data_IF_061689790941
#
_entry.id   IF_061689790941
#
_cell.length_a   1.000
_cell.length_b   1.000
_cell.length_c   1.000
_cell.angle_alpha   90.00
_cell.angle_beta   90.00
_cell.angle_gamma   90.00
#
_symmetry.space_group_name_H-M   'P 1'
#
loop_
_entity.id
_entity.type
_entity.pdbx_description
1 polymer ?
#
# COMPACT_ATOMS: atom_id res chain seq x y z
N UNK A 1 29.01 2.55 60.77
CA UNK A 1 30.44 3.60 60.80
C UNK A 1 29.95 4.50 60.46
N UNK A 2 30.01 4.70 59.38
CA UNK A 2 29.44 6.29 58.56
C UNK A 2 28.60 7.46 59.48
N UNK A 3 27.16 6.41 59.78
CA UNK A 3 26.68 7.36 60.92
C UNK A 3 26.97 7.44 62.63
N UNK A 4 27.27 6.72 63.23
CA UNK A 4 28.51 6.86 64.02
C UNK A 4 29.34 8.21 64.23
N UNK A 5 30.27 8.16 63.31
CA UNK A 5 30.89 8.97 62.75
C UNK A 5 30.55 10.64 62.89
N UNK A 6 29.09 10.72 62.59
CA UNK A 6 28.64 11.66 62.29
C UNK A 6 27.90 12.20 63.83
N UNK A 7 27.60 11.59 64.57
CA UNK A 7 27.14 11.96 65.43
C UNK A 7 28.06 12.12 66.36
N UNK A 8 28.78 11.11 66.95
CA UNK A 8 29.89 11.42 67.64
C UNK A 8 30.72 12.77 67.39
N UNK A 9 31.19 13.21 66.31
CA UNK A 9 31.72 14.53 65.99
C UNK A 9 30.91 15.87 66.92
N UNK A 10 30.26 16.21 66.51
CA UNK A 10 29.58 16.77 67.11
C UNK A 10 29.28 16.87 68.66
N UNK A 11 28.78 15.80 69.18
CA UNK A 11 29.15 15.82 70.61
C UNK A 11 30.33 16.32 70.96
N UNK A 12 31.37 15.24 70.85
CA UNK A 12 32.64 16.01 71.04
C UNK A 12 32.95 17.32 70.56
N UNK A 13 32.54 17.83 69.92
CA UNK A 13 32.90 19.38 69.67
C UNK A 13 32.05 19.91 70.78
N UNK A 14 31.06 19.52 70.71
CA UNK A 14 29.88 20.48 71.75
C UNK A 14 30.15 20.11 73.53
N UNK A 15 30.85 19.28 73.74
CA UNK A 15 31.61 18.63 74.55
C UNK A 15 32.92 19.68 75.21
N UNK A 16 33.58 19.53 74.20
CA UNK A 16 35.01 20.60 74.16
C UNK A 16 34.61 21.84 74.31
N UNK A 17 33.58 22.47 73.48
CA UNK A 17 33.16 24.01 73.54
C UNK A 17 32.58 24.13 75.13
N UNK A 18 31.77 23.43 75.73
CA UNK A 18 31.35 23.60 76.96
C UNK A 18 32.05 23.78 78.01
N UNK A 19 33.43 22.51 77.98
CA UNK A 19 34.70 22.35 78.59
C UNK A 19 35.28 23.92 78.44
N UNK A 20 35.33 24.43 77.41
CA UNK A 20 36.46 26.00 77.17
C UNK A 20 35.45 26.90 77.87
N UNK A 21 33.61 27.39 77.50
CA UNK A 21 33.03 28.22 78.19
C UNK A 21 33.00 28.45 79.68
N UNK A 22 33.53 26.94 79.65
CA UNK A 22 33.43 26.46 81.60
C UNK A 22 34.82 28.20 82.36
N UNK A 23 35.60 28.60 81.57
CA UNK A 23 36.85 29.07 81.79
C UNK A 23 36.39 30.32 81.67
N UNK A 24 35.25 30.78 80.87
CA UNK A 24 34.89 32.12 80.58
C UNK A 24 33.95 32.60 81.87
N UNK A 25 34.30 33.93 82.69
CA UNK A 25 33.65 34.06 83.97
C UNK A 25 32.39 34.95 83.56
N UNK A 26 31.45 35.30 83.64
CA UNK A 26 30.20 35.72 83.47
C UNK A 26 28.81 35.09 83.87
N UNK A 27 28.25 35.80 84.12
CA UNK A 27 26.75 35.15 84.33
C UNK A 27 25.69 36.52 83.70
N UNK A 28 24.91 35.09 83.25
CA UNK A 28 23.94 35.94 82.50
C UNK A 28 22.81 35.92 83.38
N UNK A 29 21.83 37.12 83.27
CA UNK A 29 20.65 37.34 84.53
C UNK A 29 19.38 37.60 82.96
N UNK A 30 18.61 36.62 83.20
CA UNK A 30 17.68 36.48 82.21
C UNK A 30 16.18 36.56 83.34
N UNK A 31 16.06 38.24 82.55
CA UNK A 31 14.53 38.55 83.65
C UNK A 31 13.50 37.96 82.83
N UNK A 32 12.17 37.30 83.67
CA UNK A 32 10.97 36.82 82.60
C UNK A 32 9.68 37.52 83.52
N UNK A 33 9.18 38.18 83.33
CA UNK A 33 8.07 38.99 84.73
C UNK A 33 8.89 38.85 86.19
N UNK A 34 8.24 38.33 86.77
CA UNK A 34 9.03 38.76 88.35
C UNK A 34 10.20 38.04 89.13
N UNK A 35 10.91 36.69 87.73
CA UNK A 35 11.54 35.63 87.95
C UNK A 35 12.57 36.07 87.48
N UNK A 36 13.87 36.38 88.46
CA UNK A 36 14.69 36.65 87.79
C UNK A 36 15.97 35.47 88.15
N UNK A 37 16.38 34.60 86.99
CA UNK A 37 17.15 33.44 86.69
C UNK A 37 18.89 33.98 86.61
N UNK A 38 19.07 34.15 87.88
CA UNK A 38 21.22 34.32 87.03
C UNK A 38 21.92 32.81 87.41
N UNK A 39 22.29 32.60 85.72
CA UNK A 39 22.79 31.32 85.72
C UNK A 39 24.10 31.47 84.87
N UNK A 40 25.58 31.03 84.89
CA UNK A 40 26.52 30.98 84.22
C UNK A 40 26.70 30.73 83.21
N UNK A 41 26.91 31.94 82.62
CA UNK A 41 27.19 31.86 81.07
C UNK A 41 27.01 30.43 80.05
N UNK A 42 28.12 29.72 80.85
CA UNK A 42 27.49 28.03 80.29
C UNK A 42 26.76 27.32 80.29
N UNK A 43 25.76 27.41 81.04
CA UNK A 43 24.42 26.94 81.22
C UNK A 43 23.79 27.20 80.54
N UNK A 44 23.56 28.42 80.19
CA UNK A 44 23.09 29.39 79.02
C UNK A 44 23.32 28.53 77.88
N UNK A 45 24.98 28.63 77.26
CA UNK A 45 25.06 27.88 75.79
C UNK A 45 24.87 26.73 76.08
N UNK A 46 24.85 25.72 76.78
CA UNK A 46 24.72 24.60 76.71
C UNK A 46 22.99 23.99 76.72
N UNK A 47 21.93 25.03 77.41
CA UNK A 47 20.82 25.04 76.59
C UNK A 47 20.18 25.44 75.20
N UNK A 48 20.60 26.48 74.67
CA UNK A 48 20.91 26.86 73.16
C UNK A 48 21.31 25.66 72.07
N UNK A 49 22.68 24.72 72.86
CA UNK A 49 23.37 23.40 72.21
C UNK A 49 22.45 22.23 72.18
N UNK A 50 22.05 22.45 73.08
CA UNK A 50 21.14 21.15 73.36
C UNK A 50 19.45 21.47 72.71
N UNK A 51 18.82 22.98 72.27
CA UNK A 51 18.29 22.90 71.72
C UNK A 51 18.44 22.59 70.42
N UNK A 52 19.20 23.51 70.12
CA UNK A 52 19.96 23.15 68.22
C UNK A 52 20.00 21.81 67.86
N UNK A 53 21.18 20.60 68.68
CA UNK A 53 21.22 19.59 68.25
C UNK A 53 19.69 19.05 68.72
N UNK A 54 18.52 19.29 69.71
CA UNK A 54 17.41 18.82 69.05
C UNK A 54 17.13 18.82 68.22
N UNK A 55 16.57 19.91 67.94
CA UNK A 55 16.09 20.80 66.32
C UNK A 55 16.81 19.94 64.94
N UNK A 56 17.97 19.77 65.16
CA UNK A 56 18.85 19.34 63.79
C UNK A 56 18.27 17.86 64.07
N UNK A 57 17.81 17.52 64.83
CA UNK A 57 17.70 15.64 65.25
C UNK A 57 16.24 15.55 64.96
N UNK A 58 15.60 16.76 65.18
CA UNK A 58 13.83 16.71 64.50
C UNK A 58 13.91 16.60 63.24
N UNK A 59 14.46 17.80 62.81
CA UNK A 59 14.60 18.07 61.24
C UNK A 59 15.00 16.80 60.53
N UNK A 60 16.10 16.39 60.64
CA UNK A 60 16.75 14.28 60.18
C UNK A 60 15.50 13.73 60.26
N UNK A 61 15.08 13.61 61.50
CA UNK A 61 13.86 12.52 61.56
C UNK A 61 12.91 12.54 60.87
N UNK A 62 11.90 13.78 60.12
CA UNK A 62 11.04 14.30 59.83
C UNK A 62 11.72 14.20 57.72
N UNK A 63 13.12 14.69 58.07
CA UNK A 63 13.53 14.61 56.32
C UNK A 63 13.81 13.15 55.95
N UNK A 64 14.04 12.08 56.94
CA UNK A 64 14.38 10.70 56.95
C UNK A 64 12.76 10.25 56.42
N UNK A 65 11.51 10.85 56.79
CA UNK A 65 10.19 10.25 56.64
C UNK A 65 9.97 10.84 55.34
N UNK A 66 10.22 11.81 55.23
CA UNK A 66 9.67 12.66 53.73
C UNK A 66 10.62 11.86 52.63
N UNK A 67 11.77 11.81 52.82
CA UNK A 67 12.64 10.60 51.88
C UNK A 67 11.99 9.60 51.75
N UNK A 68 12.11 8.73 52.90
CA UNK A 68 11.46 7.45 52.49
C UNK A 68 10.15 6.75 52.18
N UNK A 69 9.42 7.94 52.20
CA UNK A 69 7.84 8.20 51.55
C UNK A 69 7.90 8.18 50.23
N UNK A 70 9.07 8.75 49.66
CA UNK A 70 9.33 9.66 48.16
C UNK A 70 9.89 8.18 48.03
N UNK A 71 10.56 7.90 48.58
CA UNK A 71 10.96 6.31 47.66
C UNK A 71 10.65 5.29 47.41
N UNK A 72 9.62 4.87 48.55
CA UNK A 72 8.90 3.88 48.61
C UNK A 72 7.98 4.17 47.47
N UNK A 73 7.31 5.02 47.04
CA UNK A 73 6.12 6.09 46.10
C UNK A 73 7.04 5.45 45.05
N UNK A 74 8.42 5.97 44.76
CA UNK A 74 9.00 5.53 43.25
C UNK A 74 9.43 4.28 42.85
N UNK A 75 9.63 3.52 44.34
CA UNK A 75 9.82 2.10 44.35
C UNK A 75 8.33 0.98 43.66
N UNK A 76 7.31 1.84 44.48
CA UNK A 76 5.86 1.28 43.80
C UNK A 76 5.93 1.59 42.36
N UNK A 77 5.91 2.62 41.76
CA UNK A 77 5.47 3.45 40.73
C UNK A 77 6.46 2.35 39.66
N UNK A 78 7.83 2.30 39.91
CA UNK A 78 9.00 1.51 38.78
C UNK A 78 8.16 -0.31 39.09
N UNK A 79 8.17 -0.44 40.07
CA UNK A 79 7.01 -1.77 40.13
C UNK A 79 6.01 -1.77 39.12
N UNK A 80 5.15 -1.11 39.27
CA UNK A 80 4.06 -1.16 38.19
C UNK A 80 4.48 -1.04 36.91
N UNK A 81 5.30 -0.38 36.64
CA UNK A 81 5.77 -0.45 35.26
C UNK A 81 6.37 -1.65 34.28
N UNK A 82 7.42 -2.15 35.48
CA UNK A 82 8.13 -3.27 35.31
C UNK A 82 7.15 -4.42 34.99
N UNK A 83 6.03 -4.61 35.53
CA UNK A 83 5.06 -5.35 35.28
C UNK A 83 3.89 -5.27 34.46
N UNK A 84 3.65 -3.77 34.18
CA UNK A 84 2.93 -3.37 32.76
C UNK A 84 3.96 -3.82 31.58
N UNK A 85 5.28 -3.59 31.80
CA UNK A 85 6.12 -4.10 30.56
C UNK A 85 5.98 -5.53 30.19
N UNK A 86 6.77 -6.39 31.96
CA UNK A 86 6.39 -7.85 31.18
C UNK A 86 4.75 -8.23 30.45
N UNK A 87 3.80 -7.51 31.07
CA UNK A 87 2.81 -7.98 30.66
C UNK A 87 2.34 -7.47 29.02
N UNK A 88 3.30 -6.77 28.33
CA UNK A 88 2.86 -6.39 27.01
C UNK A 88 3.96 -7.68 26.11
N UNK A 89 5.16 -7.78 27.19
CA UNK A 89 5.95 -8.85 26.14
C UNK A 89 5.26 -9.92 26.14
N UNK A 90 4.60 -10.43 27.31
CA UNK A 90 3.69 -11.43 27.61
C UNK A 90 2.41 -11.79 26.20
N UNK A 91 1.87 -10.41 26.11
CA UNK A 91 0.80 -10.19 25.02
C UNK A 91 1.50 -10.62 23.86
N UNK A 92 2.45 -9.90 23.27
CA UNK A 92 3.00 -9.60 22.07
C UNK A 92 3.15 -11.55 22.05
N UNK A 93 4.19 -12.43 22.84
CA UNK A 93 4.48 -13.34 22.69
C UNK A 93 3.24 -14.43 22.34
N UNK A 94 1.53 -13.88 22.87
CA UNK A 94 0.39 -14.95 22.86
C UNK A 94 0.33 -14.50 21.61
N UNK A 95 0.24 -13.02 21.03
CA UNK A 95 0.11 -12.85 19.45
C UNK A 95 1.14 -13.42 18.43
N UNK A 96 1.96 -13.74 18.38
CA UNK A 96 3.36 -14.51 17.87
C UNK A 96 2.68 -15.91 17.88
N UNK A 97 2.87 -16.85 19.20
CA UNK A 97 2.30 -17.79 19.23
C UNK A 97 0.74 -18.18 18.60
N UNK A 98 -0.01 -17.31 17.86
CA UNK A 98 -1.40 -17.34 17.82
C UNK A 98 -2.34 -17.44 18.71
N UNK A 99 -1.79 -16.69 20.06
CA UNK A 99 -3.09 -17.07 21.24
C UNK A 99 -3.92 -15.77 21.24
N UNK A 100 -4.86 -15.01 20.63
CA UNK A 100 -5.44 -14.29 20.75
C UNK A 100 -6.30 -13.88 22.39
N UNK A 101 -6.87 -15.06 22.82
CA UNK A 101 -7.23 -14.87 23.98
C UNK A 101 -6.19 -14.77 25.45
N UNK A 102 -5.19 -15.47 25.28
CA UNK A 102 -4.17 -14.61 25.82
C UNK A 102 -3.43 -13.48 25.32
N UNK A 103 -3.38 -12.88 24.39
CA UNK A 103 -2.80 -11.49 24.24
C UNK A 103 -3.83 -10.91 24.90
N UNK A 104 -5.33 -10.81 24.25
CA UNK A 104 -6.19 -10.06 25.48
C UNK A 104 -6.01 -9.58 26.88
N UNK A 105 -5.79 -11.29 27.30
CA UNK A 105 -5.48 -11.42 28.74
C UNK A 105 -4.67 -10.32 29.28
N UNK A 106 -3.36 -10.54 28.51
CA UNK A 106 -2.35 -10.15 29.04
C UNK A 106 -2.23 -8.75 28.54
N UNK A 107 -2.86 -7.97 27.85
CA UNK A 107 -3.21 -6.38 27.26
C UNK A 107 -3.92 -5.39 28.20
N UNK A 108 -4.89 -6.63 28.85
CA UNK A 108 -5.87 -5.80 30.17
C UNK A 108 -5.30 -5.80 30.81
N UNK A 109 -4.19 -7.10 31.70
CA UNK A 109 -3.16 -6.97 32.51
C UNK A 109 -1.88 -5.42 32.10
N UNK A 110 -1.60 -5.48 31.33
CA UNK A 110 -0.72 -3.75 30.96
C UNK A 110 -1.33 -2.53 31.21
N UNK A 111 -2.77 -2.43 30.42
CA UNK A 111 -3.62 -1.28 30.84
C UNK A 111 -4.06 -0.89 32.23
N UNK A 112 -4.22 -1.51 32.96
CA UNK A 112 -4.47 -1.80 34.08
C UNK A 112 -3.26 -1.16 34.82
N UNK A 113 -1.93 -1.34 34.69
CA UNK A 113 -0.67 -0.98 35.14
C UNK A 113 0.02 0.30 34.52
N UNK A 114 -0.39 0.11 33.29
CA UNK A 114 0.53 1.43 32.68
C UNK A 114 -0.63 2.60 31.97
N UNK A 115 -1.73 2.08 32.09
CA UNK A 115 -3.07 3.14 31.27
C UNK A 115 -3.02 3.00 29.42
N UNK A 116 -3.47 3.99 29.28
CA UNK A 116 -3.74 3.87 27.59
C UNK A 116 -2.54 4.43 26.75
N UNK A 117 -1.32 4.09 27.00
CA UNK A 117 -0.78 4.55 26.36
C UNK A 117 -0.14 3.83 24.81
N UNK A 118 0.49 4.44 23.92
CA UNK A 118 0.22 4.68 22.36
C UNK A 118 0.53 3.04 22.61
N UNK A 119 1.58 2.44 23.27
CA UNK A 119 2.06 0.76 23.02
C UNK A 119 1.24 -0.10 23.64
N UNK A 120 0.56 0.07 24.77
CA UNK A 120 -0.85 -0.53 25.00
C UNK A 120 -2.16 -0.67 23.98
N UNK A 121 -2.12 0.76 23.78
CA UNK A 121 -3.46 0.61 22.17
C UNK A 121 -3.38 0.00 21.03
N UNK A 122 -2.06 -0.03 20.78
CA UNK A 122 -1.45 -1.08 19.79
C UNK A 122 -1.74 -2.70 19.95
N UNK A 123 -1.18 -2.89 20.99
CA UNK A 123 -1.44 -3.84 21.29
C UNK A 123 -2.38 -4.54 21.84
N UNK A 124 -3.46 -3.95 22.25
CA UNK A 124 -4.83 -3.87 22.12
C UNK A 124 -5.49 -4.02 20.77
N UNK A 125 -5.27 -3.44 20.11
CA UNK A 125 -5.85 -3.57 18.85
C UNK A 125 -5.88 -4.71 18.27
N UNK A 126 -4.07 -5.21 18.27
CA UNK A 126 -3.78 -6.27 17.43
C UNK A 126 -4.43 -7.35 18.30
N UNK A 127 -4.46 -7.84 19.63
CA UNK A 127 -4.99 -8.31 20.14
C UNK A 127 -6.60 -9.11 20.15
N UNK A 128 -7.31 -7.72 20.23
CA UNK A 128 -8.39 -7.83 19.23
C UNK A 128 -8.76 -8.44 18.23
N UNK A 129 -7.80 -7.73 16.80
CA UNK A 129 -8.10 -7.88 15.73
C UNK A 129 -7.67 -9.94 15.77
N UNK A 130 -6.79 -10.39 16.70
CA UNK A 130 -6.59 -11.52 16.62
C UNK A 130 -7.85 -12.36 16.89
N UNK A 131 -9.05 -12.00 17.71
CA UNK A 131 -10.05 -12.70 18.05
C UNK A 131 -10.94 -12.45 17.41
N UNK A 132 -11.12 -11.36 16.13
CA UNK A 132 -11.92 -11.12 15.63
C UNK A 132 -13.20 -10.21 16.19
N UNK A 133 -12.54 -9.82 17.33
CA UNK A 133 -13.61 -8.63 17.81
C UNK A 133 -13.25 -7.15 16.76
N UNK A 134 -13.90 -6.84 15.76
CA UNK A 134 -13.49 -6.21 15.14
C UNK A 134 -14.08 -4.41 15.99
N UNK A 135 -14.93 -4.88 16.73
CA UNK A 135 -14.97 -3.38 17.29
C UNK A 135 -14.66 -2.90 18.52
N UNK A 136 -13.57 -3.64 19.11
CA UNK A 136 -12.67 -3.77 19.75
C UNK A 136 -11.46 -3.13 19.37
N UNK A 137 -11.20 -3.89 18.41
CA UNK A 137 -10.15 -3.10 17.70
C UNK A 137 -10.05 -1.73 16.86
N UNK A 138 -11.42 -1.46 16.67
CA UNK A 138 -11.58 -0.29 16.17
C UNK A 138 -11.54 0.66 16.99
N UNK A 139 -12.16 0.46 18.28
CA UNK A 139 -11.54 1.51 19.37
C UNK A 139 -10.39 1.79 19.80
N UNK A 140 -9.76 0.60 19.51
CA UNK A 140 -8.43 0.87 20.18
C UNK A 140 -7.58 1.28 19.43
N UNK A 141 -7.06 1.19 18.21
CA UNK A 141 -7.24 2.15 16.69
C UNK A 141 -7.63 3.61 16.56
N UNK A 142 -8.62 3.99 16.98
CA UNK A 142 -9.19 4.97 16.75
C UNK A 142 -8.90 5.78 18.08
N UNK A 143 -8.72 5.50 19.36
CA UNK A 143 -7.86 6.05 20.80
C UNK A 143 -6.61 6.12 20.12
N UNK A 144 -5.70 5.77 19.33
CA UNK A 144 -4.42 5.26 19.21
C UNK A 144 -4.09 6.27 18.25
N UNK A 145 -5.09 6.43 17.54
CA UNK A 145 -5.11 7.59 16.37
C UNK A 145 -5.18 9.16 16.78
N UNK A 146 -5.55 9.47 18.49
CA UNK A 146 -5.82 10.60 19.10
C UNK A 146 -4.63 11.28 19.88
N UNK A 147 -3.77 10.06 20.15
CA UNK A 147 -2.48 9.84 20.86
C UNK A 147 -1.39 10.92 20.68
N UNK A 148 -1.05 11.73 19.39
CA UNK A 148 -0.32 12.07 18.62
C UNK A 148 0.62 11.30 17.62
N UNK A 149 1.43 12.47 16.68
CA UNK A 149 1.72 11.97 15.12
C UNK A 149 2.26 10.59 15.25
N UNK A 150 3.34 9.73 16.04
CA UNK A 150 3.55 8.25 16.07
C UNK A 150 2.70 7.51 15.95
N UNK A 151 1.51 7.67 17.11
CA UNK A 151 0.35 6.56 17.61
C UNK A 151 -0.65 6.65 16.57
N UNK A 152 -0.77 8.19 16.48
CA UNK A 152 -2.11 8.24 15.00
C UNK A 152 -1.44 7.73 13.41
N UNK A 153 -0.16 7.08 13.28
CA UNK A 153 0.46 6.81 12.05
C UNK A 153 -0.61 5.50 12.00
N UNK A 154 0.40 4.89 13.58
CA UNK A 154 0.04 3.46 13.91
C UNK A 154 -1.42 2.85 14.07
N UNK A 155 -2.49 3.98 14.50
CA UNK A 155 -3.83 3.77 14.35
C UNK A 155 -4.16 3.92 12.84
N UNK A 156 -3.73 4.63 11.90
CA UNK A 156 -4.46 4.64 11.15
C UNK A 156 -4.48 3.35 9.86
N UNK A 157 -2.97 2.68 10.53
CA UNK A 157 -3.00 1.57 9.64
C UNK A 157 -3.09 0.68 10.33
N UNK A 158 -3.69 0.54 11.60
CA UNK A 158 -4.67 -0.27 11.81
C UNK A 158 -6.01 -0.41 11.88
N UNK A 159 -6.39 0.91 11.30
CA UNK A 159 -7.83 0.80 10.92
C UNK A 159 -7.65 0.80 9.62
N UNK A 160 -6.80 0.83 8.99
CA UNK A 160 -6.88 0.93 7.36
C UNK A 160 -6.74 -1.11 6.93
N UNK A 161 -6.03 -1.77 7.94
CA UNK A 161 -6.15 -3.16 7.98
C UNK A 161 -7.93 -3.58 8.29
N UNK A 162 -8.12 -3.43 9.46
CA UNK A 162 -9.33 -3.84 9.43
C UNK A 162 -10.58 -3.66 8.37
N UNK A 163 -10.26 -2.31 7.85
CA UNK A 163 -11.44 -1.82 6.82
C UNK A 163 -11.12 -2.78 5.71
N UNK A 164 -10.14 -2.95 5.17
CA UNK A 164 -10.00 -3.83 4.22
C UNK A 164 -10.32 -5.57 4.18
N UNK A 165 -9.83 -6.30 5.76
CA UNK A 165 -10.58 -7.63 6.42
C UNK A 165 -11.99 -7.92 6.07
N UNK A 166 -12.49 -6.56 6.57
CA UNK A 166 -14.10 -6.22 6.17
C UNK A 166 -14.48 -5.82 4.68
N UNK A 167 -13.62 -5.87 3.72
CA UNK A 167 -13.88 -5.61 2.25
C UNK A 167 -14.08 -4.04 2.46
N UNK A 168 -14.27 -2.71 3.11
CA UNK A 168 -14.48 -1.80 2.81
C UNK A 168 -12.96 -1.05 2.43
N UNK A 169 -12.89 -0.80 1.39
CA UNK A 169 -11.69 -0.74 0.55
C UNK A 169 -11.77 0.97 0.49
N UNK A 170 -12.91 1.37 0.64
CA UNK A 170 -12.96 3.23 0.47
C UNK A 170 -12.46 3.68 2.17
N UNK A 171 -12.96 2.92 3.14
CA UNK A 171 -12.53 3.41 4.44
C UNK A 171 -11.33 3.14 4.65
N UNK A 172 -10.55 2.32 3.94
CA UNK A 172 -9.13 1.88 3.92
C UNK A 172 -8.53 2.71 3.33
N UNK A 173 -8.79 3.13 2.08
CA UNK A 173 -7.98 4.95 1.65
C UNK A 173 -8.27 5.85 2.39
N UNK A 174 -9.31 5.87 2.94
CA UNK A 174 -9.49 7.30 3.73
C UNK A 174 -8.65 6.76 4.85
N UNK A 175 -8.68 6.35 5.63
CA UNK A 175 -7.44 5.93 6.55
C UNK A 175 -6.06 6.10 5.86
N UNK A 176 -5.72 4.97 4.90
CA UNK A 176 -4.13 6.06 4.17
C UNK A 176 -4.37 7.25 3.85
N UNK A 177 -5.17 7.98 3.42
CA UNK A 177 -5.08 9.64 3.12
C UNK A 177 -4.46 10.19 4.26
N UNK A 178 -5.04 9.94 5.85
CA UNK A 178 -4.60 10.41 6.93
C UNK A 178 -3.49 10.15 7.37
N UNK A 179 -2.50 9.13 6.89
CA UNK A 179 -1.62 7.98 7.37
C UNK A 179 -0.62 8.76 5.98
N UNK A 180 -0.63 9.37 5.27
CA UNK A 180 0.12 10.46 4.10
C UNK A 180 0.15 11.62 4.51
N UNK A 181 -0.78 12.00 4.75
CA UNK A 181 -0.76 13.75 5.26
C UNK A 181 0.34 13.34 6.31
N UNK A 182 0.44 12.84 7.23
CA UNK A 182 1.88 12.27 8.17
C UNK A 182 3.33 11.56 8.23
N UNK A 183 3.18 11.25 7.26
CA UNK A 183 4.24 10.36 6.48
C UNK A 183 3.97 10.25 4.54
N UNK A 184 4.24 11.36 3.92
CA UNK A 184 4.57 11.16 2.51
C UNK A 184 4.76 9.69 2.06
N UNK A 185 5.75 9.34 2.74
CA UNK A 185 6.98 7.99 1.65
C UNK A 185 6.18 7.00 1.88
N UNK A 186 5.02 7.02 3.02
CA UNK A 186 4.31 5.52 3.46
C UNK A 186 3.68 4.42 2.42
N UNK A 187 4.97 3.71 1.62
CA UNK A 187 4.61 2.78 0.66
C UNK A 187 3.01 2.17 0.83
N UNK A 188 2.31 1.69 1.28
CA UNK A 188 1.37 1.28 2.07
C UNK A 188 0.19 2.24 2.05
N UNK A 189 -0.27 3.53 2.62
CA UNK A 189 -0.77 3.94 2.22
C UNK A 189 -0.90 5.11 1.00
N UNK A 190 0.58 5.21 0.40
CA UNK A 190 0.14 5.26 -1.41
C UNK A 190 -0.23 4.07 -2.01
N UNK A 191 -0.17 2.95 -1.64
CA UNK A 191 -0.84 1.63 -2.68
C UNK A 191 -2.42 2.02 -2.50
N UNK A 192 -3.24 1.97 -1.12
CA UNK A 192 -4.52 2.25 -1.07
C UNK A 192 -4.86 3.37 -1.30
N UNK A 193 -4.19 4.79 -1.36
CA UNK A 193 -4.86 5.56 -2.00
C UNK A 193 -4.67 6.25 -3.18
N UNK A 194 -3.71 5.02 -3.89
CA UNK A 194 -3.52 5.06 -5.52
C UNK A 194 -4.73 4.04 -6.01
N UNK A 195 -4.78 3.00 -5.59
CA UNK A 195 -6.05 2.05 -6.05
C UNK A 195 -7.70 2.90 -5.54
N UNK A 196 -7.70 2.90 -4.48
CA UNK A 196 -8.78 3.99 -4.67
C UNK A 196 -9.35 5.16 -5.30
N UNK A 197 -8.13 5.95 -5.51
CA UNK A 197 -7.78 7.26 -6.48
C UNK A 197 -8.65 6.78 -8.01
N UNK A 198 -7.86 5.75 -8.33
CA UNK A 198 -7.82 5.06 -10.22
C UNK A 198 -9.09 4.03 -9.83
N UNK A 199 -9.89 3.86 -9.29
CA UNK A 199 -11.17 3.10 -9.46
C UNK A 199 -12.21 3.99 -9.27
N UNK A 200 -12.24 5.46 -8.68
CA UNK A 200 -13.21 6.77 -8.65
C UNK A 200 -12.78 7.30 -10.18
N UNK A 201 -11.94 7.18 -10.64
CA UNK A 201 -11.70 7.65 -12.24
C UNK A 201 -10.98 9.05 -11.66
N UNK A 202 -9.98 9.60 -10.54
CA UNK A 202 -9.21 10.01 -10.36
C UNK A 202 -7.80 10.09 -10.85
N UNK A 203 -7.64 9.69 -12.06
CA UNK A 203 -6.49 9.33 -12.72
C UNK A 203 -5.72 10.58 -12.14
N UNK A 204 -5.74 11.50 -12.41
CA UNK A 204 -4.95 12.75 -11.66
C UNK A 204 -4.31 12.42 -10.59
N UNK A 205 -5.37 12.36 -9.44
CA UNK A 205 -4.67 11.98 -8.13
C UNK A 205 -4.18 10.94 -8.12
N UNK A 206 -4.34 9.66 -8.70
CA UNK A 206 -3.88 8.34 -8.85
C UNK A 206 -2.32 8.63 -9.53
N UNK A 207 -1.78 9.50 -10.73
CA UNK A 207 -0.61 10.00 -11.63
C UNK A 207 0.15 10.19 -10.63
N UNK A 208 -0.56 11.17 -9.75
CA UNK A 208 0.71 12.00 -8.71
C UNK A 208 1.26 11.49 -7.60
N UNK A 209 0.67 9.87 -7.36
CA UNK A 209 1.12 9.00 -6.50
C UNK A 209 2.42 7.73 -7.04
N UNK A 210 2.34 7.98 -8.14
CA UNK A 210 3.47 7.32 -9.08
C UNK A 210 4.67 7.93 -8.86
N UNK A 211 5.82 7.67 -8.86
CA UNK A 211 7.00 7.37 -9.26
C UNK A 211 6.96 8.43 -10.49
N UNK A 212 8.66 9.62 -11.16
CA UNK A 212 8.38 9.49 -12.59
C UNK A 212 8.86 8.08 -13.17
N UNK A 213 8.67 7.58 -13.73
CA UNK A 213 9.15 5.90 -14.46
C UNK A 213 9.94 6.00 -15.75
N UNK A 214 10.98 5.42 -15.52
CA UNK A 214 11.89 5.24 -16.93
C UNK A 214 10.70 4.21 -17.77
N UNK A 215 10.92 4.48 -19.25
CA UNK A 215 10.33 3.57 -20.39
C UNK A 215 10.85 2.37 -19.65
N UNK A 216 9.98 1.18 -19.75
CA UNK A 216 9.92 -0.25 -19.71
C UNK A 216 9.81 -0.59 -18.51
N UNK A 217 9.76 -0.25 -17.42
CA UNK A 217 9.26 -0.50 -16.03
C UNK A 217 8.13 -1.07 -15.74
N UNK A 218 7.83 -1.40 -14.95
CA UNK A 218 6.27 -1.68 -14.61
C UNK A 218 5.55 -0.31 -13.94
N UNK A 219 6.00 0.55 -13.38
CA UNK A 219 5.41 2.04 -13.08
C UNK A 219 5.19 2.34 -14.24
N UNK A 220 6.12 2.33 -15.28
CA UNK A 220 6.00 2.68 -16.41
C UNK A 220 4.63 2.39 -17.42
N UNK A 221 4.32 1.12 -17.31
CA UNK A 221 3.25 0.53 -17.48
C UNK A 221 1.88 0.64 -16.76
N UNK A 222 2.04 0.69 -15.35
CA UNK A 222 0.85 1.41 -14.85
C UNK A 222 0.90 2.56 -14.63
N UNK A 223 1.71 3.69 -15.36
CA UNK A 223 1.03 5.35 -15.48
C UNK A 223 0.71 5.22 -16.78
N UNK A 224 0.82 4.57 -18.14
CA UNK A 224 0.45 4.44 -19.13
C UNK A 224 -1.08 3.66 -19.35
N UNK A 225 -1.49 2.78 -18.39
CA UNK A 225 -2.65 2.91 -18.53
C UNK A 225 -3.62 3.87 -17.92
N UNK A 226 -2.98 4.25 -16.45
CA UNK A 226 -4.25 5.71 -16.11
C UNK A 226 -4.10 6.50 -17.26
N UNK A 227 -2.59 7.29 -17.90
CA UNK A 227 -2.85 8.05 -18.83
C UNK A 227 -3.97 7.95 -20.13
N UNK A 228 -4.30 6.42 -20.31
CA UNK A 228 -4.95 6.23 -21.18
C UNK A 228 -6.81 6.53 -20.62
N UNK A 229 -6.55 6.04 -19.33
CA UNK A 229 -7.93 6.06 -18.36
C UNK A 229 -8.37 8.02 -18.66
N UNK A 230 -7.23 8.69 -18.00
CA UNK A 230 -7.67 9.87 -17.87
C UNK A 230 -7.78 10.91 -19.85
N UNK A 231 -7.21 9.95 -20.47
CA UNK A 231 -7.44 10.36 -22.26
C UNK A 231 -9.12 10.19 -22.79
N UNK A 232 -9.29 8.85 -22.02
CA UNK A 232 -10.65 8.18 -22.22
C UNK A 232 -12.05 9.70 -21.90
N UNK A 233 -11.47 10.33 -20.36
CA UNK A 233 -12.60 10.97 -20.17
C UNK A 233 -12.23 12.57 -20.21
N UNK A 234 -11.21 12.40 -21.30
CA UNK A 234 -10.47 14.15 -21.83
C UNK A 234 -11.74 14.76 -22.89
N UNK A 235 -12.38 15.74 -22.72
CA UNK A 235 -12.89 16.16 -23.50
C UNK A 235 -12.32 16.85 -24.86
N UNK A 236 -11.25 17.50 -24.70
CA UNK A 236 -10.46 18.16 -25.63
C UNK A 236 -9.60 16.82 -26.27
N UNK A 237 -9.88 16.52 -27.88
CA UNK A 237 -9.11 15.47 -28.38
C UNK A 237 -7.07 15.83 -28.59
N UNK A 238 -7.05 17.21 -28.02
CA UNK A 238 -5.54 18.25 -28.23
C UNK A 238 -4.94 17.53 -27.08
N UNK A 239 -5.52 17.68 -26.07
CA UNK A 239 -5.32 17.31 -24.78
C UNK A 239 -5.47 15.90 -24.59
N UNK A 240 -6.09 14.99 -24.79
CA UNK A 240 -6.72 13.23 -25.02
C UNK A 240 -5.16 12.82 -25.82
N UNK A 241 -5.32 12.95 -27.04
CA UNK A 241 -3.82 12.78 -27.81
C UNK A 241 -2.57 13.33 -26.96
N UNK A 242 -2.37 14.39 -26.20
CA UNK A 242 -0.98 14.13 -25.30
C UNK A 242 -0.60 13.44 -24.55
N UNK A 243 -1.48 13.01 -24.11
CA UNK A 243 -2.07 11.67 -22.74
C UNK A 243 -1.28 10.19 -23.74
N UNK A 244 -1.91 10.02 -24.24
CA UNK A 244 -2.15 9.02 -25.53
C UNK A 244 -0.65 8.91 -25.97
N UNK A 245 -0.01 9.73 -26.73
CA UNK A 245 1.07 9.73 -26.94
C UNK A 245 2.44 9.63 -25.60
N UNK A 246 1.89 10.06 -24.57
CA UNK A 246 3.43 9.98 -23.36
C UNK A 246 2.47 8.41 -22.93
N UNK A 247 1.72 7.70 -23.19
CA UNK A 247 1.04 6.47 -22.69
C UNK A 247 2.18 5.23 -23.67
N UNK A 248 2.00 5.85 -24.74
CA UNK A 248 2.80 5.22 -26.33
C UNK A 248 4.00 4.98 -25.75
N UNK A 249 4.83 6.10 -25.67
CA UNK A 249 6.49 6.29 -24.89
C UNK A 249 6.52 5.64 -23.95
N UNK A 250 5.91 5.24 -22.99
CA UNK A 250 5.98 4.53 -21.65
C UNK A 250 5.68 3.42 -21.68
N UNK A 251 5.15 3.34 -22.75
CA UNK A 251 4.71 1.45 -23.14
C UNK A 251 4.54 1.19 -24.59
N UNK A 252 5.81 0.96 -25.38
CA UNK A 252 5.27 0.74 -26.87
C UNK A 252 4.42 -0.82 -27.15
N UNK A 253 4.56 -1.30 -25.91
CA UNK A 253 3.80 -2.65 -26.46
C UNK A 253 2.34 -3.14 -26.24
N UNK A 254 1.75 -1.22 -25.65
CA UNK A 254 0.49 -1.40 -24.98
C UNK A 254 -0.23 -0.83 -26.32
N UNK A 255 -1.24 -2.44 -26.41
CA UNK A 255 -2.23 -2.48 -27.89
C UNK A 255 -3.16 -1.36 -27.90
N UNK A 256 -3.89 -1.18 -26.81
CA UNK A 256 -5.09 0.27 -26.45
C UNK A 256 -4.66 1.07 -26.37
N UNK A 257 -3.50 1.61 -26.23
CA UNK A 257 -2.63 3.11 -26.48
C UNK A 257 -2.19 3.42 -27.64
N UNK A 258 -2.14 2.61 -29.15
CA UNK A 258 -1.83 2.47 -30.46
C UNK A 258 -3.09 3.33 -30.95
N UNK A 259 -4.22 1.86 -30.36
CA UNK A 259 -5.80 2.23 -30.84
C UNK A 259 -6.24 3.41 -30.25
N UNK A 260 -6.33 3.68 -29.21
CA UNK A 260 -6.62 5.27 -28.75
C UNK A 260 -5.68 6.54 -29.69
N UNK A 261 -4.41 6.48 -29.63
CA UNK A 261 -4.16 7.36 -30.86
C UNK A 261 -4.34 7.41 -31.86
N UNK A 262 -4.66 6.17 -32.90
CA UNK A 262 -5.12 6.13 -34.40
C UNK A 262 -6.65 6.54 -34.48
N UNK A 263 -7.27 6.64 -33.29
CA UNK A 263 -8.48 7.00 -33.50
C UNK A 263 -8.78 8.39 -33.15
N UNK A 264 -7.68 8.86 -31.98
CA UNK A 264 -7.80 10.22 -31.73
C UNK A 264 -7.39 10.78 -33.09
N UNK A 265 -6.65 10.45 -33.74
CA UNK A 265 -6.07 11.45 -34.87
C UNK A 265 -7.22 11.26 -36.22
N UNK A 266 -8.05 9.96 -36.15
CA UNK A 266 -8.76 9.83 -37.24
C UNK A 266 -10.30 10.95 -37.08
N UNK A 267 -10.19 10.66 -35.46
CA UNK A 267 -10.81 12.14 -34.99
C UNK A 267 -10.83 13.98 -35.09
N UNK A 268 -9.43 13.85 -35.51
CA UNK A 268 -8.88 15.20 -35.63
C UNK A 268 -8.94 15.34 -37.36
N UNK A 269 -9.55 14.40 -38.49
CA UNK A 269 -8.58 14.32 -39.78
C UNK A 269 -7.70 14.17 -40.23
N UNK A 270 -6.82 13.83 -39.16
CA UNK A 270 -5.08 13.99 -39.32
C UNK A 270 -4.95 12.44 -39.76
N UNK A 271 -5.37 12.04 -41.33
CA UNK A 271 -5.87 10.52 -41.91
C UNK A 271 -4.30 10.24 -42.33
N UNK A 272 -3.61 10.70 -42.85
CA UNK A 272 -1.53 10.59 -42.73
C UNK A 272 -1.02 10.30 -41.53
N UNK A 273 -1.26 10.93 -40.29
CA UNK A 273 -0.56 10.72 -39.40
C UNK A 273 -1.17 9.69 -38.68
N UNK A 274 -2.72 9.37 -38.45
CA UNK A 274 -3.40 8.27 -38.16
C UNK A 274 -3.08 6.70 -38.79
N UNK A 275 -2.73 6.58 -40.02
CA UNK A 275 -2.03 5.72 -40.81
C UNK A 275 -0.30 5.22 -39.89
N UNK A 276 0.25 6.33 -40.36
CA UNK A 276 1.65 6.19 -40.04
C UNK A 276 1.58 5.57 -38.36
N UNK A 277 0.18 6.28 -37.53
CA UNK A 277 0.03 5.69 -36.16
C UNK A 277 0.00 4.09 -36.30
N UNK A 278 -1.11 3.62 -36.83
CA UNK A 278 -1.57 2.55 -37.16
C UNK A 278 -0.10 1.13 -37.11
N UNK A 279 0.44 1.79 -38.30
CA UNK A 279 1.90 0.88 -39.02
C UNK A 279 2.65 0.71 -37.75
N UNK A 280 2.75 1.96 -37.03
CA UNK A 280 3.70 1.84 -36.03
C UNK A 280 3.12 0.99 -34.78
N UNK A 281 2.38 1.20 -34.65
CA UNK A 281 1.19 -0.01 -33.72
C UNK A 281 1.30 -1.02 -34.19
N UNK A 282 1.13 -1.26 -34.85
CA UNK A 282 1.05 -3.23 -35.98
C UNK A 282 2.58 -3.83 -35.23
N UNK A 283 3.38 -2.84 -35.80
CA UNK A 283 4.72 -3.20 -35.60
C UNK A 283 5.18 -3.24 -34.28
N UNK A 284 4.97 -2.35 -33.14
CA UNK A 284 5.25 -2.55 -31.74
C UNK A 284 4.49 -3.27 -30.85
N UNK A 285 3.40 -3.86 -31.72
CA UNK A 285 2.25 -4.75 -30.85
C UNK A 285 1.14 -5.14 -31.70
N UNK A 286 1.43 -6.58 -32.49
CA UNK A 286 0.00 -7.01 -33.53
C UNK A 286 -0.81 -7.35 -32.73
N UNK A 287 -1.93 -6.66 -32.34
CA UNK A 287 -3.25 -7.08 -31.87
C UNK A 287 -4.39 -7.22 -32.73
N UNK A 288 -5.22 -7.53 -32.13
CA UNK A 288 -6.86 -7.46 -32.46
C UNK A 288 -7.37 -5.99 -33.09
N UNK A 289 -7.08 -5.53 -31.45
CA UNK A 289 -7.38 -3.66 -31.37
C UNK A 289 -6.93 -3.26 -32.90
N UNK A 290 -5.65 -3.55 -33.11
CA UNK A 290 -5.16 -2.76 -34.64
C UNK A 290 -5.63 -3.58 -35.72
N UNK A 291 -5.55 -4.36 -35.84
CA UNK A 291 -5.98 -5.21 -37.21
C UNK A 291 -7.68 -4.64 -37.38
N UNK A 292 -8.51 -4.58 -36.34
CA UNK A 292 -9.64 -3.69 -36.60
C UNK A 292 -10.37 -2.81 -37.17
N UNK A 293 -9.04 -1.89 -36.78
CA UNK A 293 -8.66 -0.51 -37.19
C UNK A 293 -7.84 -0.37 -38.45
N UNK A 294 -7.39 -1.34 -38.97
CA UNK A 294 -6.51 -1.67 -40.11
C UNK A 294 -7.50 -1.98 -40.88
N UNK A 295 -8.14 -2.76 -40.86
CA UNK A 295 -9.57 -3.67 -41.74
C UNK A 295 -10.91 -2.46 -41.85
N UNK A 296 -11.17 -1.38 -41.01
CA UNK A 296 -11.91 -0.59 -41.33
C UNK A 296 -11.75 0.03 -43.34
N UNK A 297 -12.78 -0.01 -43.63
CA UNK A 297 -12.62 0.94 -44.75
C UNK A 297 -12.31 2.10 -45.03
N UNK A 298 -11.41 2.59 -45.91
CA UNK A 298 -11.58 4.32 -46.34
C UNK A 298 -12.30 4.82 -47.01
N UNK A 299 -12.37 5.97 -47.40
CA UNK A 299 -13.46 6.68 -47.98
C UNK A 299 -12.86 6.38 -49.45
N UNK A 300 -13.52 5.83 -50.96
CA UNK A 300 -13.08 6.02 -51.84
C UNK A 300 -12.18 4.43 -52.30
N UNK A 301 -12.34 3.63 -51.29
CA UNK A 301 -11.22 2.20 -51.26
C UNK A 301 -11.79 1.72 -51.53
N UNK A 302 -11.74 0.06 -52.65
CA UNK A 302 -12.44 -0.79 -53.06
C UNK A 302 -11.79 -1.83 -51.69
N UNK A 303 -11.78 -3.10 -51.87
CA UNK A 303 -11.91 -4.35 -51.01
C UNK A 303 -10.66 -4.55 -51.56
N UNK A 304 -10.46 -4.81 -52.64
CA UNK A 304 -9.41 -5.23 -53.04
C UNK A 304 -8.19 -3.95 -52.81
N UNK A 305 -7.96 -2.30 -53.05
CA UNK A 305 -7.12 -1.76 -52.42
C UNK A 305 -7.48 -2.08 -50.78
N UNK A 306 -8.19 -2.04 -50.20
CA UNK A 306 -8.06 -2.20 -48.93
C UNK A 306 -6.91 -3.76 -48.62
N UNK A 307 -7.30 -4.96 -49.37
CA UNK A 307 -6.90 -5.54 -48.80
C UNK A 307 -5.33 -5.86 -49.10
N UNK A 308 -4.48 -4.82 -50.19
CA UNK A 308 -3.65 -4.60 -50.58
C UNK A 308 -2.40 -3.51 -49.66
N UNK A 309 -3.31 -2.47 -48.62
CA UNK A 309 -3.22 -1.71 -47.86
C UNK A 309 -2.65 -2.86 -46.73
N UNK A 310 -3.81 -3.44 -46.15
CA UNK A 310 -3.98 -4.46 -45.07
C UNK A 310 -2.72 -5.01 -45.32
N UNK A 311 -2.18 -5.92 -46.18
CA UNK A 311 -1.23 -6.94 -46.55
C UNK A 311 0.38 -6.13 -46.87
N UNK A 312 0.62 -4.41 -46.82
CA UNK A 312 1.73 -4.18 -46.92
C UNK A 312 1.96 -3.73 -45.42
N UNK A 313 0.59 -3.05 -44.85
CA UNK A 313 0.36 -2.79 -42.92
C UNK A 313 1.12 -5.09 -42.27
N UNK A 314 0.85 -5.97 -42.51
CA UNK A 314 1.15 -6.55 -42.06
C UNK A 314 2.48 -7.41 -42.41
N UNK A 315 2.85 -6.68 -43.77
CA UNK A 315 4.30 -6.94 -44.03
C UNK A 315 5.57 -6.56 -43.16
N UNK A 316 4.98 -5.08 -42.59
CA UNK A 316 6.29 -3.90 -41.33
C UNK A 316 5.80 -5.12 -40.40
N UNK A 317 5.04 -5.92 -40.15
CA UNK A 317 5.11 -6.71 -38.42
C UNK A 317 5.62 -7.53 -38.67
N UNK A 318 6.40 -8.16 -39.16
CA UNK A 318 7.27 -9.42 -39.89
C UNK A 318 6.58 -11.02 -39.59
N UNK A 319 7.18 -11.64 -38.82
CA UNK A 319 6.42 -12.92 -38.75
C UNK A 319 5.59 -12.78 -37.17
N UNK A 320 4.38 -12.12 -37.73
CA UNK A 320 3.22 -12.16 -36.79
C UNK A 320 2.19 -12.43 -37.22
N UNK A 321 1.67 -13.50 -36.04
CA UNK A 321 0.55 -14.19 -36.67
C UNK A 321 -0.65 -13.61 -36.48
N UNK A 322 -0.59 -12.52 -35.47
CA UNK A 322 -1.71 -11.77 -36.08
C UNK A 322 -2.13 -10.61 -36.90
N UNK A 323 -0.98 -10.13 -37.63
CA UNK A 323 -1.34 -9.51 -38.67
C UNK A 323 -1.21 -9.93 -40.02
N UNK A 324 -0.83 -11.78 -39.92
CA UNK A 324 -1.33 -12.25 -41.02
C UNK A 324 -2.55 -12.96 -41.10
N UNK A 325 -3.34 -13.22 -40.07
CA UNK A 325 -4.22 -13.27 -39.55
C UNK A 325 -5.03 -12.49 -40.17
N UNK A 326 -4.96 -10.34 -39.93
CA UNK A 326 -5.14 -9.26 -40.38
C UNK A 326 -5.61 -9.71 -41.92
N UNK A 327 -4.13 -10.02 -42.74
CA UNK A 327 -4.14 -10.22 -43.88
C UNK A 327 -4.96 -11.12 -44.81
N UNK A 328 -5.47 -11.85 -43.97
CA UNK A 328 -5.97 -13.16 -44.55
C UNK A 328 -7.43 -12.66 -44.71
N UNK A 329 -7.41 -12.40 -43.26
CA UNK A 329 -8.96 -11.33 -43.12
C UNK A 329 -9.61 -10.17 -44.51
N UNK A 330 -8.33 -9.46 -44.62
CA UNK A 330 -9.05 -8.58 -45.58
C UNK A 330 -8.74 -9.10 -47.37
N UNK A 331 -7.93 -10.39 -47.11
CA UNK A 331 -7.77 -10.41 -49.04
C UNK A 331 -9.22 -11.75 -48.88
N UNK A 332 -10.08 -11.86 -47.76
CA UNK A 332 -10.54 -12.79 -47.88
C UNK A 332 -12.68 -12.09 -48.25
N UNK A 333 -12.29 -11.04 -47.31
CA UNK A 333 -13.23 -10.05 -48.05
C UNK A 333 -13.32 -9.33 -49.29
N UNK A 334 -11.94 -9.59 -49.96
CA UNK A 334 -11.65 -9.05 -51.45
C UNK A 334 -11.90 -10.27 -52.55
N UNK A 335 -12.31 -11.32 -51.81
CA UNK A 335 -12.56 -12.79 -52.81
C UNK A 335 -11.38 -12.65 -53.28
N UNK A 336 -10.59 -12.47 -52.72
CA UNK A 336 -8.75 -13.00 -53.14
C UNK A 336 -8.12 -14.09 -52.44
N UNK A 337 -9.18 -15.56 -52.60
CA UNK A 337 -9.11 -17.26 -52.20
C UNK A 337 -7.43 -17.84 -51.75
N UNK A 338 -6.93 -17.65 -52.76
CA UNK A 338 -5.17 -18.21 -52.81
C UNK A 338 -4.74 -16.93 -51.67
N UNK A 339 -4.53 -15.89 -51.98
CA UNK A 339 -3.71 -15.23 -51.18
C UNK A 339 -4.18 -15.45 -49.94
N UNK A 340 -5.75 -14.83 -49.35
CA UNK A 340 -6.39 -15.59 -48.03
C UNK A 340 -6.05 -16.94 -47.47
N UNK A 341 -5.67 -17.43 -47.84
CA UNK A 341 -5.65 -18.61 -47.86
C UNK A 341 -4.14 -19.09 -47.32
N UNK A 342 -3.00 -18.15 -48.04
CA UNK A 342 -1.85 -18.30 -48.03
C UNK A 342 -1.30 -17.16 -46.61
N UNK A 343 -2.21 -16.57 -46.60
CA UNK A 343 -1.79 -15.62 -45.07
C UNK A 343 -2.29 -16.30 -43.97
N UNK A 344 -3.43 -17.14 -44.14
CA UNK A 344 -3.99 -17.84 -43.21
C UNK A 344 -3.40 -19.05 -42.81
N UNK A 345 -2.48 -19.71 -43.60
CA UNK A 345 -1.16 -20.72 -43.41
C UNK A 345 0.19 -19.86 -42.77
N UNK A 346 0.38 -18.97 -43.22
CA UNK A 346 1.29 -18.10 -42.10
C UNK A 346 1.10 -17.85 -40.82
N UNK A 347 -0.20 -17.17 -40.69
CA UNK A 347 -0.94 -17.01 -39.21
C UNK A 347 -0.39 -18.58 -38.32
N UNK A 348 -1.03 -19.38 -38.84
CA UNK A 348 -0.53 -20.66 -38.21
C UNK A 348 0.58 -21.28 -38.34
N UNK A 349 1.70 -21.07 -38.77
CA UNK A 349 3.11 -21.46 -38.89
C UNK A 349 3.59 -20.42 -37.31
N UNK A 350 2.90 -19.09 -37.89
CA UNK A 350 3.54 -17.48 -36.16
C UNK A 350 2.71 -18.48 -35.20
N UNK A 351 1.99 -19.45 -35.01
CA UNK A 351 1.21 -19.51 -33.70
C UNK A 351 0.25 -19.08 -33.12
N UNK A 352 -0.43 -18.25 -34.52
CA UNK A 352 -2.08 -18.12 -34.30
C UNK A 352 -2.57 -19.61 -34.84
N UNK A 353 -2.89 -19.91 -33.70
CA UNK A 353 -3.91 -21.71 -34.41
C UNK A 353 -5.41 -21.51 -32.94
N UNK A 354 -5.40 -20.54 -33.63
CA UNK A 354 -6.92 -20.32 -32.51
C UNK A 354 -8.20 -20.07 -33.44
N UNK A 355 -9.70 -20.46 -32.74
CA UNK A 355 -10.74 -20.55 -33.52
C UNK A 355 -11.21 -19.73 -34.88
N UNK A 356 -10.41 -18.39 -34.55
CA UNK A 356 -10.33 -17.38 -35.47
C UNK A 356 -9.99 -18.12 -37.00
N UNK A 357 -8.62 -18.36 -37.21
CA UNK A 357 -7.89 -19.23 -37.64
C UNK A 357 -8.77 -20.49 -39.00
N UNK A 358 -9.54 -21.10 -38.08
CA UNK A 358 -9.80 -22.05 -38.69
C UNK A 358 -11.12 -21.66 -39.18
N UNK A 359 -12.12 -20.82 -38.29
CA UNK A 359 -13.28 -20.16 -38.70
C UNK A 359 -12.77 -19.19 -40.74
N UNK A 360 -11.36 -18.92 -40.57
CA UNK A 360 -11.05 -17.76 -41.68
C UNK A 360 -10.85 -18.87 -43.18
N UNK A 361 -10.26 -19.94 -42.31
CA UNK A 361 -10.34 -21.18 -43.62
C UNK A 361 -11.91 -21.76 -43.67
N UNK A 362 -12.24 -22.14 -43.06
CA UNK A 362 -13.81 -22.31 -43.67
C UNK A 362 -14.53 -21.96 -44.55
N UNK A 363 -14.41 -20.16 -44.38
CA UNK A 363 -14.75 -19.28 -45.11
C UNK A 363 -14.03 -19.00 -46.52
N UNK A 364 -12.97 -19.08 -46.53
CA UNK A 364 -11.90 -19.24 -47.55
C UNK A 364 -12.15 -19.89 -48.52
N UNK A 365 -12.75 -21.35 -47.89
CA UNK A 365 -12.91 -22.82 -48.77
C UNK A 365 -14.30 -22.65 -49.42
N UNK A 366 -14.89 -22.25 -48.57
CA UNK A 366 -16.76 -21.87 -48.76
C UNK A 366 -16.52 -20.97 -50.44
N UNK A 367 -15.57 -19.80 -49.99
CA UNK A 367 -15.66 -18.67 -51.17
C UNK A 367 -14.73 -19.15 -52.67
N UNK A 368 -13.95 -20.37 -52.55
CA UNK A 368 -12.98 -20.63 -53.53
C UNK A 368 -13.64 -21.68 -54.11
N UNK A 369 -14.22 -22.30 -53.42
CA UNK A 369 -14.91 -23.46 -54.31
C UNK A 369 -16.78 -23.78 -54.81
N UNK A 370 -17.26 -22.49 -53.72
CA UNK A 370 -18.47 -22.70 -54.10
C UNK A 370 -19.31 -23.33 -53.51
N UNK A 371 -20.77 -23.67 -54.00
CA UNK A 371 -21.53 -24.69 -53.20
C UNK A 371 -21.14 -25.99 -54.01
N UNK A 372 -19.56 -26.13 -54.51
CA UNK A 372 -19.38 -27.78 -54.42
C UNK A 372 -19.50 -28.54 -53.45
N UNK A 373 -19.28 -30.16 -53.34
CA UNK A 373 -19.32 -31.09 -52.92
C UNK A 373 -18.26 -30.76 -51.89
N UNK A 374 -16.80 -30.64 -52.91
CA UNK A 374 -15.46 -30.88 -52.13
C UNK A 374 -15.32 -29.50 -51.22
N UNK A 375 -15.65 -28.24 -51.84
CA UNK A 375 -15.82 -27.04 -51.07
C UNK A 375 -16.61 -27.07 -49.77
N UNK A 376 -18.07 -27.59 -49.51
CA UNK A 376 -18.68 -28.01 -48.35
C UNK A 376 -18.26 -28.94 -47.73
N UNK A 377 -17.11 -30.13 -48.00
CA UNK A 377 -16.51 -31.26 -47.30
C UNK A 377 -15.24 -30.34 -46.73
N UNK A 378 -14.61 -29.54 -47.15
CA UNK A 378 -13.31 -29.00 -46.50
C UNK A 378 -13.43 -28.06 -45.91
N UNK A 379 -14.79 -26.63 -45.31
CA UNK A 379 -15.32 -26.08 -45.17
C UNK A 379 -15.80 -26.58 -43.25
N UNK A 380 -16.73 -27.92 -43.99
CA UNK A 380 -17.20 -28.26 -42.67
C UNK A 380 -15.37 -29.37 -41.72
N UNK A 381 -14.92 -29.55 -42.45
CA UNK A 381 -12.77 -30.06 -42.00
C UNK A 381 -12.82 -28.76 -40.89
N UNK A 382 -12.64 -27.98 -41.55
CA UNK A 382 -12.04 -26.46 -40.96
C UNK A 382 -12.98 -26.25 -39.81
N UNK A 383 -14.67 -26.05 -40.31
CA UNK A 383 -15.12 -25.96 -38.74
C UNK A 383 -15.32 -26.60 -37.54
N UNK A 384 -14.91 -28.16 -37.96
CA UNK A 384 -14.56 -29.14 -36.90
C UNK A 384 -13.26 -28.55 -36.13
N UNK A 385 -12.21 -28.35 -36.89
CA UNK A 385 -10.54 -27.55 -36.45
C UNK A 385 -10.87 -26.82 -35.70
N UNK A 386 -11.78 -25.76 -35.90
CA UNK A 386 -12.60 -24.57 -35.22
C UNK A 386 -13.00 -24.79 -33.74
N UNK A 387 -14.01 -26.30 -34.28
CA UNK A 387 -14.96 -26.36 -32.90
C UNK A 387 -13.37 -26.60 -31.76
N UNK A 388 -12.07 -27.40 -32.06
CA UNK A 388 -11.36 -28.63 -31.76
C UNK A 388 -10.27 -27.45 -31.27
N UNK A 389 -9.46 -26.43 -31.19
CA UNK A 389 -9.07 -25.49 -31.26
C UNK A 389 -9.33 -24.69 -29.84
N UNK A 390 -7.91 -24.78 -29.56
CA UNK A 390 -7.68 -23.22 -28.46
C UNK A 390 -8.99 -22.13 -28.41
N UNK A 391 -8.88 -21.79 -27.37
CA UNK A 391 -10.06 -20.60 -27.39
C UNK A 391 -9.52 -19.52 -27.24
N UNK A 392 -10.00 -18.46 -28.16
CA UNK A 392 -9.69 -16.91 -28.82
C UNK A 392 -9.23 -16.67 -27.69
N UNK A 393 -8.18 -15.83 -27.96
CA UNK A 393 -7.18 -14.60 -26.68
C UNK A 393 -8.45 -14.00 -26.46
N UNK A 394 -7.67 -12.98 -25.11
CA UNK A 394 -8.98 -12.54 -24.32
C UNK A 394 -7.82 -11.28 -23.62
N UNK A 395 -9.08 -10.12 -22.97
CA UNK A 395 -8.26 -9.47 -21.60
C UNK A 395 -8.42 -10.54 -20.37
N UNK A 396 -7.32 -11.03 -19.97
CA UNK A 396 -7.45 -11.65 -18.32
C UNK A 396 -6.63 -10.64 -17.58
N UNK A 397 -7.73 -10.59 -16.16
CA UNK A 397 -6.96 -9.98 -15.02
C UNK A 397 -5.83 -10.42 -14.80
N UNK A 398 -5.05 -10.27 -13.96
CA UNK A 398 -3.91 -11.23 -13.62
C UNK A 398 -4.01 -11.45 -11.91
N UNK A 399 -4.66 -10.46 -11.22
CA UNK A 399 -5.45 -10.12 -10.33
C UNK A 399 -6.48 -11.50 -9.83
N UNK A 400 -7.46 -11.69 -10.72
CA UNK A 400 -8.22 -12.31 -10.40
C UNK A 400 -8.66 -13.42 -11.04
N UNK A 401 -8.01 -13.65 -12.85
CA UNK A 401 -8.16 -14.97 -13.85
C UNK A 401 -9.36 -13.91 -14.24
N UNK A 402 -10.26 -13.46 -13.79
CA UNK A 402 -11.61 -13.43 -15.19
C UNK A 402 -11.31 -12.55 -16.17
N UNK A 403 -11.80 -13.40 -17.16
CA UNK A 403 -12.09 -12.44 -18.99
C UNK A 403 -12.95 -11.88 -18.96
N UNK A 404 -12.49 -10.68 -19.75
CA UNK A 404 -13.28 -9.86 -20.31
C UNK A 404 -13.06 -9.54 -21.67
N UNK A 405 -13.81 -8.83 -22.22
CA UNK A 405 -13.80 -8.54 -23.93
C UNK A 405 -13.64 -7.53 -24.17
N UNK A 406 -13.58 -6.56 -23.42
CA UNK A 406 -12.76 -5.05 -23.39
C UNK A 406 -12.27 -4.60 -22.37
N UNK A 407 -11.06 -4.03 -22.97
CA UNK A 407 -9.72 -3.32 -22.10
C UNK A 407 -10.22 -2.58 -21.25
N UNK A 408 -9.86 -2.19 -20.08
CA UNK A 408 -10.18 -0.95 -18.81
C UNK A 408 -9.17 -0.89 -18.35
N UNK A 409 -8.60 0.57 -17.87
CA UNK A 409 -7.90 0.37 -16.95
C UNK A 409 -7.60 0.04 -15.37
N UNK A 410 -9.07 -0.36 -15.27
CA UNK A 410 -9.80 -0.75 -13.84
C UNK A 410 -10.11 -2.32 -14.49
N UNK A 411 -9.77 -3.45 -13.85
CA UNK A 411 -10.47 -4.40 -14.00
C UNK A 411 -11.96 -4.41 -12.91
N UNK A 412 -13.17 -4.73 -13.82
CA UNK A 412 -14.54 -4.43 -13.95
C UNK A 412 -14.94 -5.07 -12.16
N UNK A 413 -14.16 -6.54 -12.58
CA UNK A 413 -14.63 -7.55 -11.34
C UNK A 413 -14.01 -7.35 -9.86
N UNK A 414 -12.60 -6.82 -10.34
CA UNK A 414 -12.20 -7.09 -8.84
C UNK A 414 -11.58 -5.82 -8.04
N UNK A 415 -11.50 -4.74 -9.43
CA UNK A 415 -11.19 -3.29 -9.19
C UNK A 415 -9.50 -3.21 -9.36
N UNK A 416 -8.78 -3.77 -9.27
CA UNK A 416 -7.22 -3.80 -9.78
C UNK A 416 -6.90 -2.89 -10.79
N UNK A 417 -5.82 -2.51 -10.81
CA UNK A 417 -5.42 -1.25 -11.26
C UNK A 417 -4.28 -2.02 -12.54
N UNK A 418 -4.27 -1.45 -13.90
CA UNK A 418 -3.53 -2.26 -14.84
C UNK A 418 -3.11 -3.44 -14.52
N UNK A 419 -4.68 -4.53 -14.50
CA UNK A 419 -3.87 -5.57 -14.00
C UNK A 419 -4.67 -6.55 -15.38
N UNK A 420 -5.10 -5.80 -16.48
CA UNK A 420 -5.89 -6.74 -17.77
C UNK A 420 -4.23 -7.07 -18.47
N UNK A 421 -4.31 -8.41 -19.40
CA UNK A 421 -3.25 -8.73 -19.73
C UNK A 421 -3.79 -9.61 -21.34
N UNK A 422 -3.39 -9.48 -22.32
CA UNK A 422 -3.69 -10.21 -23.49
C UNK A 422 -3.10 -11.19 -23.66
N UNK A 423 -3.67 -12.47 -23.88
CA UNK A 423 -3.76 -13.59 -24.02
C UNK A 423 -4.37 -14.67 -24.13
N UNK A 424 -3.90 -15.94 -23.58
CA UNK A 424 -5.02 -17.31 -23.22
C UNK A 424 -5.19 -17.20 -21.64
N UNK A 425 -6.29 -18.02 -20.83
CA UNK A 425 -6.31 -18.48 -19.83
C UNK A 425 -4.70 -18.74 -19.47
N UNK A 426 -4.46 -19.51 -19.77
CA UNK A 426 -2.84 -20.31 -18.95
C UNK A 426 -1.52 -18.93 -18.94
N UNK A 427 -1.62 -18.45 -20.11
CA UNK A 427 -0.45 -17.14 -20.12
C UNK A 427 -0.69 -15.76 -19.24
N UNK A 428 -2.24 -15.84 -18.81
CA UNK A 428 -2.17 -14.62 -17.56
C UNK A 428 -2.35 -15.50 -16.03
N UNK A 429 -1.49 -16.59 -16.24
CA UNK A 429 -0.94 -17.18 -14.60
C UNK A 429 -1.36 -16.40 -13.40
N UNK A 430 -2.29 -17.21 -13.16
CA UNK A 430 -2.75 -16.40 -11.64
C UNK A 430 -1.40 -16.36 -10.08
N UNK A 431 -1.14 -14.94 -10.76
CA UNK A 431 -0.57 -14.41 -9.62
C UNK A 431 -1.30 -13.83 -8.46
N UNK A 432 -0.72 -14.21 -7.16
CA UNK A 432 -1.49 -14.07 -6.15
C UNK A 432 -1.63 -12.05 -5.85
N UNK A 433 -2.57 -12.30 -5.54
CA UNK A 433 -3.44 -11.01 -5.50
C UNK A 433 -2.43 -10.50 -4.74
N UNK A 434 -1.58 -9.30 -4.32
CA UNK A 434 -1.24 -7.94 -4.13
C UNK A 434 -1.39 -8.02 -2.24
N UNK A 435 -2.03 -8.95 -2.12
CA UNK A 435 -2.90 -8.44 0.06
C UNK A 435 -1.15 -8.83 -0.12
N UNK A 436 0.07 -9.53 -0.55
CA UNK A 436 1.20 -9.18 0.40
C UNK A 436 2.11 -8.49 0.20
N UNK A 437 1.65 -6.85 0.17
CA UNK A 437 2.24 -5.58 0.40
C UNK A 437 2.11 -5.10 1.83
N UNK A 438 0.84 -5.70 2.69
CA UNK A 438 0.24 -5.53 3.73
C UNK A 438 0.50 -6.20 5.01
N UNK A 439 1.13 -7.84 4.55
CA UNK A 439 1.46 -8.79 4.77
C UNK A 439 2.83 -8.85 5.38
N UNK A 440 3.64 -8.15 4.52
CA UNK A 440 5.22 -7.70 5.04
C UNK A 440 5.09 -8.13 6.60
N UNK A 441 6.20 -9.14 6.76
CA UNK A 441 6.89 -9.05 8.42
C UNK A 441 6.84 -7.45 8.95
N UNK A 442 6.73 -6.86 9.63
CA UNK A 442 7.21 -6.18 10.63
C UNK A 442 8.35 -6.26 10.61
N UNK A 443 9.45 -5.53 10.29
CA UNK A 443 10.96 -5.77 10.36
C UNK A 443 11.25 -5.62 11.82
N UNK A 444 11.26 -6.57 12.45
CA UNK A 444 11.16 -6.63 14.56
C UNK A 444 10.17 -6.23 15.11
N UNK A 445 9.07 -7.40 15.12
CA UNK A 445 8.10 -7.96 16.14
C UNK A 445 7.91 -9.10 15.41
#
# INVERSE_FOLDING_TARGET
MRLALRILIPIILAVAAALWLRTVPGMVSFQMADITVEAPVWVGALAVLALFVVLVMLMRLLSGFRVGRVRRAAAKAQRRRDEGDAAIVAALAALAGGDGAGALSAVSRARKRLGDTPLTLLVAGHAARAVKDEDAARRAFESLSTVGPPGAFLGYRGLATLALEGGKKEDAAAAGRLALAMRPDAAWAKALVFDDAARRGDWQGALALLPKAKKGTEDAARRAVLLLGAAEEEPDPIAALKLVEEAVELAPSLAPAHAARVKLLRLKGERRRANQALERGIVAAAHPLLAALALEPQPGESTADRARRVEALAGYAGQSGEAELMAAEAACEAGLWAKARRHAQRAREAGCDDRRVFTLLAAIAAGEHGDTEAGRAEAALHLREAAAAAQEPGWWCAACGTRHEVWRPVCPSCGAVASLRWGTARAAGASQPPTALLAGPVPGL
#
